data_IF_883745107453
#
_entry.id   IF_883745107453
#
_cell.length_a   1.000
_cell.length_b   1.000
_cell.length_c   1.000
_cell.angle_alpha   90.00
_cell.angle_beta   90.00
_cell.angle_gamma   90.00
#
_symmetry.space_group_name_H-M   'P 1'
#
loop_
_entity.id
_entity.type
_entity.pdbx_description
1 polymer ?
#
# COMPACT_ATOMS: atom_id res chain seq x y z
N UNK A 1 -12.09 -22.30 15.20
CA UNK A 1 -11.69 -21.41 14.90
C UNK A 1 -11.44 -19.84 15.54
N UNK A 2 -12.02 -19.17 16.09
CA UNK A 2 -11.62 -18.29 17.48
C UNK A 2 -10.33 -18.04 17.76
N UNK A 3 -10.41 -18.97 18.65
CA UNK A 3 -9.62 -19.25 19.29
C UNK A 3 -7.90 -19.42 18.89
N UNK A 4 -7.85 -20.38 18.03
CA UNK A 4 -6.68 -20.11 17.16
C UNK A 4 -6.19 -18.92 16.32
N UNK A 5 -7.16 -18.16 16.36
CA UNK A 5 -6.93 -16.55 15.87
C UNK A 5 -6.27 -15.95 17.27
N UNK A 6 -7.39 -15.85 18.26
CA UNK A 6 -6.88 -15.03 19.43
C UNK A 6 -5.46 -15.51 19.73
N UNK A 7 -4.93 -16.96 19.66
CA UNK A 7 -3.46 -17.35 20.14
C UNK A 7 -2.69 -16.86 19.59
N UNK A 8 -2.94 -17.04 18.22
CA UNK A 8 -1.93 -16.71 17.15
C UNK A 8 -1.97 -14.91 16.77
N UNK A 9 -2.42 -14.19 17.00
CA UNK A 9 -2.70 -12.79 17.37
C UNK A 9 -2.49 -12.14 18.42
N UNK A 10 -1.98 -13.32 19.87
CA UNK A 10 -1.43 -12.57 20.88
C UNK A 10 0.30 -12.84 20.57
N UNK A 11 0.26 -13.91 19.96
CA UNK A 11 1.38 -14.13 19.95
C UNK A 11 2.20 -13.77 19.03
N UNK A 12 1.81 -13.29 18.07
CA UNK A 12 2.60 -12.31 16.21
C UNK A 12 2.36 -10.86 17.00
N UNK A 13 1.31 -10.60 17.96
CA UNK A 13 1.72 -9.05 19.03
C UNK A 13 2.81 -9.20 19.65
N UNK A 14 3.11 -10.51 20.17
CA UNK A 14 4.60 -10.19 21.17
C UNK A 14 5.84 -10.18 20.59
N UNK A 15 5.54 -11.02 19.27
CA UNK A 15 6.43 -10.91 18.06
C UNK A 15 7.04 -9.26 17.71
N UNK A 16 5.80 -8.95 17.36
CA UNK A 16 6.14 -7.92 16.76
C UNK A 16 6.43 -6.42 18.08
N UNK A 17 6.52 -6.62 19.18
CA UNK A 17 7.16 -6.15 20.19
C UNK A 17 8.60 -6.60 20.80
N UNK A 18 8.95 -7.78 19.99
CA UNK A 18 10.33 -8.02 20.20
C UNK A 18 11.41 -7.74 18.95
N UNK A 19 10.26 -7.76 17.67
CA UNK A 19 11.08 -7.16 16.77
C UNK A 19 11.19 -5.37 16.70
N UNK A 20 10.62 -4.57 17.19
CA UNK A 20 11.04 -3.41 17.83
C UNK A 20 12.36 -3.20 18.82
N UNK A 21 12.07 -4.27 20.02
CA UNK A 21 13.47 -4.16 20.63
C UNK A 21 14.89 -4.22 19.97
N UNK A 22 14.55 -5.23 19.40
CA UNK A 22 15.71 -5.80 18.79
C UNK A 22 15.69 -5.28 17.39
N UNK A 23 15.61 -4.31 17.23
CA UNK A 23 15.33 -3.34 15.33
C UNK A 23 15.76 -4.33 14.29
N UNK A 24 14.46 -4.91 14.53
CA UNK A 24 13.72 -5.95 13.40
C UNK A 24 12.79 -5.08 12.76
N UNK A 25 12.67 -5.25 11.14
CA UNK A 25 11.33 -4.79 10.09
C UNK A 25 10.87 -6.00 10.22
N UNK A 26 9.72 -6.22 10.92
CA UNK A 26 9.03 -7.27 10.15
C UNK A 26 8.36 -6.60 8.46
N UNK A 27 8.40 -7.86 7.75
CA UNK A 27 8.19 -8.01 6.27
C UNK A 27 6.65 -8.43 6.54
N UNK A 28 6.26 -9.76 6.60
CA UNK A 28 5.77 -10.51 6.20
C UNK A 28 5.18 -11.76 7.28
N UNK A 29 4.18 -11.78 7.48
CA UNK A 29 3.62 -13.20 7.82
C UNK A 29 2.38 -14.06 6.94
N UNK A 30 3.05 -15.17 7.19
CA UNK A 30 3.09 -16.70 6.02
C UNK A 30 2.23 -17.53 6.68
N UNK A 31 0.73 -17.58 7.05
CA UNK A 31 0.21 -18.68 7.76
C UNK A 31 1.32 -18.38 9.21
N UNK A 32 1.71 -19.41 9.56
CA UNK A 32 2.22 -19.47 10.50
C UNK A 32 3.96 -18.97 10.72
N UNK A 33 4.38 -18.81 9.13
CA UNK A 33 5.73 -18.37 9.11
C UNK A 33 5.69 -16.65 9.69
N UNK A 34 6.67 -15.96 10.53
CA UNK A 34 6.89 -15.36 11.32
C UNK A 34 8.49 -14.77 10.16
N UNK A 35 7.87 -13.93 9.03
CA UNK A 35 9.62 -13.60 8.97
C UNK A 35 10.27 -11.47 8.69
N UNK A 36 11.26 -11.15 9.54
CA UNK A 36 11.83 -10.28 9.55
C UNK A 36 12.94 -10.07 9.54
N UNK A 37 13.99 -8.79 8.73
CA UNK A 37 14.94 -8.38 8.38
C UNK A 37 15.30 -7.39 9.71
N UNK A 38 16.78 -7.36 9.41
CA UNK A 38 17.62 -6.39 10.06
C UNK A 38 18.74 -5.14 8.86
N UNK A 39 18.62 -4.04 9.28
CA UNK A 39 20.00 -3.52 8.75
C UNK A 39 19.03 -2.54 7.52
N UNK A 40 17.83 -2.90 7.26
CA UNK A 40 16.55 -1.69 6.43
C UNK A 40 15.60 -1.01 7.36
N UNK A 41 15.35 -0.18 6.85
CA UNK A 41 15.75 0.57 5.47
C UNK A 41 17.60 1.48 6.55
N UNK A 42 17.93 1.55 7.19
CA UNK A 42 19.26 2.06 8.22
C UNK A 42 19.94 0.54 8.16
N UNK A 43 21.47 1.46 7.74
CA UNK A 43 22.05 0.05 7.61
C UNK A 43 22.60 0.50 9.46
N UNK A 44 23.06 -1.43 9.90
CA UNK A 44 23.53 -1.27 10.74
C UNK A 44 24.66 -2.22 11.40
N UNK A 45 25.72 -2.04 12.18
CA UNK A 45 26.94 -3.13 11.78
C UNK A 45 26.41 -4.50 12.43
N UNK A 46 25.82 -4.39 13.68
CA UNK A 46 25.53 -5.21 14.74
C UNK A 46 24.38 -5.95 14.11
N UNK A 47 23.65 -6.15 12.98
CA UNK A 47 22.35 -6.52 12.45
C UNK A 47 22.16 -8.48 13.29
N UNK A 48 23.20 -8.73 12.86
CA UNK A 48 23.83 -10.17 12.90
C UNK A 48 23.44 -10.42 14.52
N UNK A 49 24.00 -9.88 15.63
CA UNK A 49 23.31 -10.08 16.70
C UNK A 49 22.39 -9.29 17.13
N UNK A 50 21.60 -8.74 16.37
CA UNK A 50 20.18 -8.25 17.03
C UNK A 50 18.92 -9.32 16.02
N UNK A 51 19.32 -9.71 15.45
CA UNK A 51 18.58 -11.30 14.50
C UNK A 51 18.72 -12.41 15.29
N UNK A 52 19.77 -12.75 16.13
CA UNK A 52 20.29 -13.94 17.01
C UNK A 52 19.40 -13.48 17.68
N UNK A 53 19.71 -12.04 18.74
CA UNK A 53 18.60 -12.31 20.06
C UNK A 53 17.16 -11.87 19.81
N UNK A 54 16.88 -11.83 18.34
CA UNK A 54 15.27 -12.12 18.15
C UNK A 54 15.13 -13.51 18.32
N UNK A 55 15.72 -13.96 17.81
CA UNK A 55 15.57 -15.49 17.61
C UNK A 55 15.34 -15.88 18.89
N UNK A 56 16.09 -15.81 19.99
CA UNK A 56 16.33 -16.37 21.37
C UNK A 56 15.45 -15.97 22.11
N UNK A 57 15.14 -15.03 21.42
CA UNK A 57 13.84 -14.41 22.40
C UNK A 57 12.17 -14.35 22.01
N UNK A 58 12.26 -15.10 20.88
CA UNK A 58 10.59 -15.46 20.01
C UNK A 58 10.77 -16.96 20.35
N UNK A 59 12.56 -17.68 20.66
CA UNK A 59 11.77 -19.32 21.20
C UNK A 59 11.62 -18.92 22.60
N UNK A 60 11.78 -18.32 23.64
CA UNK A 60 11.70 -18.10 25.31
C UNK A 60 10.25 -17.83 25.08
N UNK A 61 10.04 -16.97 23.82
CA UNK A 61 8.50 -16.31 24.25
C UNK A 61 7.39 -17.62 23.74
N UNK A 62 7.43 -18.55 23.21
CA UNK A 62 6.71 -19.96 21.78
C UNK A 62 7.04 -20.90 23.53
N UNK A 63 8.01 -21.08 24.28
CA UNK A 63 7.85 -21.65 25.38
C UNK A 63 6.82 -20.89 26.23
N UNK A 64 7.02 -20.09 27.30
CA UNK A 64 6.06 -19.55 28.01
C UNK A 64 4.54 -19.59 27.50
N UNK A 65 4.04 -19.33 25.83
CA UNK A 65 3.21 -19.81 25.60
C UNK A 65 2.70 -21.43 25.80
N UNK A 66 3.61 -21.78 25.54
CA UNK A 66 3.79 -23.73 25.30
C UNK A 66 3.13 -23.87 26.79
N UNK A 67 3.72 -23.47 27.72
CA UNK A 67 3.74 -23.62 29.45
C UNK A 67 2.12 -23.19 29.70
N UNK A 68 1.97 -21.98 29.00
CA UNK A 68 0.75 -21.33 29.53
C UNK A 68 -0.64 -22.07 29.03
N UNK A 69 -0.34 -22.70 28.23
CA UNK A 69 -1.43 -22.85 27.06
C UNK A 69 -1.83 -24.33 27.40
N UNK A 70 -0.64 -25.09 27.42
CA UNK A 70 -0.85 -26.56 27.73
C UNK A 70 -1.02 -27.08 25.98
N UNK A 71 -0.13 -26.77 24.96
CA UNK A 71 -0.07 -26.64 23.78
C UNK A 71 1.17 -27.36 23.44
N UNK A 72 1.33 -28.65 22.71
CA UNK A 72 2.57 -29.07 21.97
C UNK A 72 3.02 -27.98 20.57
N UNK A 73 3.62 -26.85 20.85
CA UNK A 73 3.82 -25.65 20.06
C UNK A 73 5.33 -25.27 19.90
N UNK A 74 5.99 -25.84 19.34
CA UNK A 74 7.27 -25.10 18.81
C UNK A 74 7.84 -24.63 17.61
N UNK A 75 8.81 -24.17 17.67
CA UNK A 75 9.49 -22.96 16.34
C UNK A 75 10.81 -23.04 16.18
N UNK A 76 10.78 -23.52 14.46
CA UNK A 76 12.17 -23.16 14.32
C UNK A 76 12.61 -21.87 13.57
N UNK A 77 14.10 -21.36 14.11
CA UNK A 77 14.60 -20.01 13.58
C UNK A 77 15.48 -20.61 12.67
N UNK A 78 15.52 -20.13 11.49
CA UNK A 78 16.86 -19.67 10.68
C UNK A 78 17.24 -18.29 10.23
N UNK A 79 18.45 -18.16 10.26
CA UNK A 79 19.22 -16.78 10.13
C UNK A 79 19.59 -16.96 9.19
N UNK A 80 19.94 -16.35 8.09
CA UNK A 80 21.17 -15.58 7.02
C UNK A 80 21.26 -14.05 7.31
N UNK A 81 22.76 -14.02 6.84
CA UNK A 81 22.86 -12.48 6.51
C UNK A 81 23.75 -12.15 4.64
N UNK A 82 23.30 -11.29 4.43
CA UNK A 82 23.61 -11.30 2.52
C UNK A 82 23.23 -9.96 2.49
N UNK A 83 22.79 -9.68 0.89
CA UNK A 83 22.30 -8.68 0.15
C UNK A 83 20.86 -8.71 -0.25
N UNK A 84 20.20 -8.09 -0.12
CA UNK A 84 18.52 -7.94 -0.26
C UNK A 84 18.00 -6.38 -1.16
N UNK A 85 17.33 -7.05 -2.20
CA UNK A 85 16.24 -6.21 -3.08
C UNK A 85 14.89 -5.78 -1.91
N UNK A 86 15.08 -5.09 -1.29
CA UNK A 86 13.53 -4.30 -1.05
C UNK A 86 12.54 -3.27 -1.73
N UNK A 87 11.25 -3.18 -1.47
CA UNK A 87 10.98 -2.79 -2.34
C UNK A 87 8.84 -3.15 -2.45
N UNK A 88 8.25 -2.00 -3.32
CA UNK A 88 6.69 -2.90 -3.31
C UNK A 88 6.58 -2.96 -4.34
N UNK A 89 5.81 -4.14 -4.53
CA UNK A 89 5.30 -4.60 -5.91
C UNK A 89 3.69 -4.54 -5.98
N UNK A 90 3.15 -4.36 -6.55
CA UNK A 90 1.67 -4.26 -7.16
C UNK A 90 0.87 -3.15 -7.92
N UNK A 91 -0.22 -2.96 -7.92
CA UNK A 91 -1.21 -2.15 -8.52
C UNK A 91 -2.20 -2.04 -7.30
N UNK A 92 -2.75 -3.48 -6.46
CA UNK A 92 -3.43 -2.86 -5.62
C UNK A 92 -3.22 -3.84 -4.41
N UNK A 93 -3.25 -3.31 -3.42
CA UNK A 93 -2.97 -3.43 -2.09
C UNK A 93 -1.06 -4.23 -1.67
N UNK A 94 -0.65 -2.44 -2.34
CA UNK A 94 1.19 -2.82 -2.60
C UNK A 94 1.34 -3.20 -0.72
N UNK A 95 2.60 -3.95 -0.36
CA UNK A 95 3.00 -4.47 0.11
C UNK A 95 4.53 -4.37 0.42
N UNK A 96 5.53 -3.89 0.93
CA UNK A 96 6.68 -3.94 1.79
C UNK A 96 7.27 -5.22 1.18
N UNK A 97 7.94 -5.91 0.61
CA UNK A 97 8.80 -7.45 0.67
C UNK A 97 10.20 -7.37 0.02
N UNK A 98 10.73 -8.23 0.52
CA UNK A 98 12.23 -8.28 0.02
C UNK A 98 12.32 -9.40 -0.72
N UNK A 99 13.51 -9.22 -1.77
CA UNK A 99 13.84 -10.74 -2.71
C UNK A 99 15.27 -10.67 -3.12
N UNK A 100 15.80 -11.72 -2.71
CA UNK A 100 17.33 -12.02 -3.07
C UNK A 100 17.24 -13.33 -2.89
N UNK A 101 18.18 -14.11 -3.72
CA UNK A 101 19.19 -15.49 -3.44
C UNK A 101 19.45 -15.84 -1.83
N UNK A 102 19.96 -14.61 -0.92
CA UNK A 102 20.08 -14.41 0.52
C UNK A 102 18.94 -14.85 0.94
N UNK A 103 17.57 -14.35 0.89
CA UNK A 103 16.33 -15.21 1.46
C UNK A 103 15.99 -15.98 1.10
N UNK A 104 16.20 -16.45 -0.02
CA UNK A 104 15.77 -18.07 0.26
C UNK A 104 17.10 -19.02 0.58
N UNK A 105 18.28 -18.53 0.94
CA UNK A 105 19.19 -19.40 1.59
C UNK A 105 18.41 -19.41 3.11
N UNK A 106 18.02 -17.87 3.79
CA UNK A 106 17.26 -17.78 4.89
C UNK A 106 15.95 -19.05 5.11
N UNK A 107 15.19 -18.70 4.07
CA UNK A 107 14.09 -19.96 4.18
C UNK A 107 14.54 -21.50 4.34
N UNK A 108 15.44 -21.77 3.15
CA UNK A 108 16.15 -22.88 3.70
C UNK A 108 17.04 -23.27 4.84
N UNK A 109 17.30 -21.96 5.63
CA UNK A 109 18.03 -22.39 7.10
C UNK A 109 17.02 -22.54 7.72
N UNK A 110 15.62 -22.37 7.85
CA UNK A 110 14.75 -22.43 8.91
C UNK A 110 14.08 -23.92 8.42
N UNK A 111 14.05 -23.73 7.20
CA UNK A 111 13.67 -25.77 7.04
C UNK A 111 14.61 -26.57 7.58
N UNK A 112 15.96 -26.45 7.20
CA UNK A 112 16.49 -26.97 7.80
C UNK A 112 17.22 -26.84 9.71
N UNK A 113 16.02 -26.25 10.03
CA UNK A 113 16.67 -25.74 11.65
C UNK A 113 16.17 -26.65 12.61
N UNK A 114 16.57 -26.96 13.89
CA UNK A 114 16.45 -27.69 14.80
C UNK A 114 14.71 -26.82 15.34
N UNK A 115 13.83 -27.84 16.00
CA UNK A 115 12.89 -26.32 16.78
C UNK A 115 13.59 -26.56 18.38
N UNK A 116 13.10 -25.27 18.86
CA UNK A 116 13.57 -24.46 20.12
C UNK A 116 14.88 -24.50 19.85
N UNK A 117 15.70 -23.96 18.57
CA UNK A 117 16.87 -23.88 18.97
C UNK A 117 17.17 -22.54 17.10
N UNK A 118 18.18 -21.77 17.52
CA UNK A 118 18.44 -20.86 16.49
C UNK A 118 19.44 -21.01 15.56
N UNK A 119 19.21 -21.53 14.46
CA UNK A 119 20.06 -22.06 12.97
C UNK A 119 20.73 -21.06 12.16
N UNK A 120 21.94 -20.93 12.00
CA UNK A 120 22.81 -19.45 11.54
C UNK A 120 23.56 -20.19 10.33
N UNK A 121 23.47 -19.38 9.35
CA UNK A 121 24.50 -20.13 7.90
C UNK A 121 26.56 -19.13 8.98
N UNK A 122 27.03 -19.79 7.62
CA UNK A 122 28.37 -19.40 8.38
C UNK A 122 28.61 -17.82 7.09
N UNK A 123 27.71 -17.19 7.00
CA UNK A 123 28.10 -15.74 6.39
C UNK A 123 27.58 -14.86 7.73
N UNK A 124 26.44 -15.42 8.36
CA UNK A 124 25.58 -14.51 9.70
C UNK A 124 27.51 -14.73 10.69
N UNK A 125 27.76 -16.20 10.86
CA UNK A 125 28.80 -16.23 11.99
C UNK A 125 29.71 -15.53 11.70
N UNK A 126 30.33 -14.95 10.47
CA UNK A 126 31.64 -14.31 9.93
C UNK A 126 31.17 -12.87 10.73
N UNK A 127 29.84 -12.12 10.53
CA UNK A 127 28.89 -11.20 11.19
C UNK A 127 29.28 -10.85 12.63
N UNK A 128 29.42 -12.28 13.08
CA UNK A 128 29.48 -12.06 14.41
C UNK A 128 31.03 -12.27 14.87
N UNK A 129 30.97 -10.88 15.55
CA UNK A 129 32.29 -10.86 16.34
C UNK A 129 32.71 -11.63 17.48
N UNK A 130 32.41 -13.09 17.84
CA UNK A 130 32.84 -13.72 18.71
C UNK A 130 31.14 -13.35 19.52
N UNK A 131 30.36 -13.03 20.02
CA UNK A 131 29.58 -12.77 20.70
C UNK A 131 29.05 -13.51 21.49
N UNK A 132 28.89 -14.62 20.92
CA UNK A 132 27.93 -15.79 20.84
C UNK A 132 28.43 -17.37 21.07
N UNK A 133 28.26 -18.09 21.55
CA UNK A 133 29.29 -19.55 21.11
C UNK A 133 28.25 -20.27 20.70
N UNK A 134 28.55 -20.72 19.67
CA UNK A 134 28.42 -22.23 18.41
C UNK A 134 28.90 -23.37 18.50
N UNK A 135 27.72 -24.42 18.07
CA UNK A 135 28.05 -25.68 18.05
C UNK A 135 28.07 -26.16 16.15
N UNK A 136 28.43 -27.20 15.53
CA UNK A 136 28.37 -27.21 14.63
C UNK A 136 26.38 -27.56 14.13
N UNK A 137 25.63 -27.00 12.98
CA UNK A 137 24.69 -27.35 12.90
C UNK A 137 24.17 -28.93 12.01
N UNK A 138 25.44 -28.59 10.85
CA UNK A 138 25.22 -29.98 10.46
C UNK A 138 23.86 -30.01 9.78
N UNK A 139 23.56 -28.65 9.07
CA UNK A 139 22.36 -28.58 8.25
C UNK A 139 22.04 -28.81 7.21
N UNK A 140 23.53 -29.64 6.18
CA UNK A 140 23.51 -29.88 5.02
C UNK A 140 22.78 -31.58 5.04
N UNK A 141 22.92 -32.06 6.14
CA UNK A 141 21.99 -33.31 6.30
C UNK A 141 20.29 -33.59 6.48
N UNK A 142 19.95 -32.22 6.55
CA UNK A 142 18.57 -32.11 6.95
C UNK A 142 17.83 -31.22 5.73
N UNK A 143 18.70 -30.66 4.89
CA UNK A 143 18.32 -30.30 3.65
C UNK A 143 19.56 -29.65 2.72
N UNK A 144 18.76 -30.71 0.94
CA UNK A 144 19.81 -30.53 0.53
C UNK A 144 20.42 -29.68 -0.72
N UNK A 145 19.28 -28.45 -0.22
CA UNK A 145 19.67 -27.57 -0.91
C UNK A 145 20.66 -26.42 -0.25
N UNK A 146 20.94 -27.00 1.25
CA UNK A 146 22.68 -26.11 1.86
C UNK A 146 23.26 -27.34 1.65
N UNK A 147 23.42 -28.58 1.39
CA UNK A 147 24.53 -29.53 1.00
C UNK A 147 24.94 -29.09 -0.49
N UNK A 148 23.99 -29.02 -1.55
CA UNK A 148 24.30 -28.82 -2.60
C UNK A 148 24.93 -27.45 -2.71
N UNK A 149 24.68 -26.41 -2.27
CA UNK A 149 25.33 -25.03 -2.46
C UNK A 149 26.47 -24.96 -1.39
N UNK A 150 26.72 -26.16 -0.51
CA UNK A 150 27.91 -26.24 -0.03
C UNK A 150 28.18 -25.54 1.42
N UNK A 151 27.14 -24.95 2.02
CA UNK A 151 27.29 -24.04 2.90
C UNK A 151 27.14 -24.37 4.38
N UNK A 152 28.08 -24.04 4.85
CA UNK A 152 28.40 -24.12 6.69
C UNK A 152 27.34 -23.79 7.27
N UNK A 153 26.76 -24.51 7.92
CA UNK A 153 25.70 -24.10 9.43
C UNK A 153 26.04 -24.47 10.61
N UNK A 154 25.57 -23.51 11.81
CA UNK A 154 25.90 -23.56 12.97
C UNK A 154 24.49 -23.55 14.13
N UNK A 155 24.58 -23.56 15.05
CA UNK A 155 23.68 -23.48 16.29
C UNK A 155 24.10 -22.77 17.01
N UNK A 156 23.45 -21.48 17.33
CA UNK A 156 23.42 -21.26 18.52
C UNK A 156 23.39 -21.74 19.92
N UNK A 157 24.66 -21.69 20.84
CA UNK A 157 24.80 -22.14 22.16
C UNK A 157 23.95 -21.52 23.09
N UNK A 158 22.57 -21.53 23.75
CA UNK A 158 21.83 -20.84 24.93
C UNK A 158 23.04 -20.95 26.15
N UNK A 159 23.65 -20.08 26.93
CA UNK A 159 24.13 -20.44 27.92
C UNK A 159 23.48 -21.16 28.77
N UNK A 160 23.29 -22.00 29.54
CA UNK A 160 22.32 -22.52 30.58
C UNK A 160 22.65 -21.53 31.57
N UNK A 161 21.99 -20.88 32.07
CA UNK A 161 22.16 -20.20 33.30
C UNK A 161 22.78 -20.88 34.65
N UNK A 162 23.84 -21.09 35.43
CA UNK A 162 24.52 -21.08 36.36
C UNK A 162 23.17 -21.50 37.50
N UNK A 163 23.65 -23.19 37.84
CA UNK A 163 22.51 -23.81 38.80
C UNK A 163 24.20 -24.09 39.84
N UNK A 164 24.24 -22.83 40.74
CA UNK A 164 25.55 -22.55 41.64
C UNK A 164 26.33 -22.20 41.47
N UNK A 165 27.25 -21.80 41.18
CA UNK A 165 28.47 -21.07 42.00
C UNK A 165 29.39 -19.82 40.80
N UNK A 166 29.57 -18.77 41.49
CA UNK A 166 30.36 -17.63 41.13
C UNK A 166 31.57 -18.26 40.39
N UNK A 167 31.88 -17.28 39.83
CA UNK A 167 33.27 -16.88 39.15
C UNK A 167 33.07 -15.92 38.16
N UNK A 168 33.79 -14.90 38.06
CA UNK A 168 33.64 -13.24 37.66
C UNK A 168 34.11 -13.02 36.37
N UNK A 169 33.95 -12.16 35.41
CA UNK A 169 34.34 -11.89 34.48
C UNK A 169 33.07 -12.18 33.10
N UNK A 170 32.41 -11.21 32.47
CA UNK A 170 32.24 -9.57 32.06
C UNK A 170 31.27 -9.26 31.18
N UNK A 171 30.23 -9.02 31.29
CA UNK A 171 29.16 -8.49 29.70
C UNK A 171 28.16 -7.90 31.41
N UNK A 172 28.12 -6.66 31.41
CA UNK A 172 26.69 -5.95 32.15
C UNK A 172 25.22 -5.80 31.57
N UNK A 173 24.57 -7.03 31.69
CA UNK A 173 23.07 -6.73 31.12
C UNK A 173 22.70 -5.80 32.17
N UNK A 174 22.72 -4.72 32.36
CA UNK A 174 21.88 -3.45 32.85
C UNK A 174 20.49 -3.28 32.74
N UNK A 175 19.24 -4.48 33.22
CA UNK A 175 18.40 -4.04 33.67
C UNK A 175 17.78 -3.15 34.84
N UNK A 176 17.73 -1.95 34.68
CA UNK A 176 17.26 -0.98 35.87
C UNK A 176 15.64 -1.04 36.50
N UNK A 177 15.87 -1.84 36.65
CA UNK A 177 14.13 -2.18 37.49
C UNK A 177 14.16 -0.59 38.19
N UNK A 178 12.81 -0.27 38.51
CA UNK A 178 12.56 0.59 39.43
C UNK A 178 10.98 0.62 39.63
N UNK A 179 10.47 -0.12 40.43
CA UNK A 179 9.72 0.20 41.65
C UNK A 179 8.49 -0.08 41.34
N UNK A 180 7.62 -0.69 41.89
CA UNK A 180 6.51 -1.35 41.90
C UNK A 180 5.17 -0.39 42.13
N UNK A 181 3.70 -0.52 41.77
CA UNK A 181 2.67 -0.71 42.15
C UNK A 181 1.84 -1.28 41.39
N UNK A 182 1.48 -2.55 41.53
CA UNK A 182 0.55 -3.34 41.26
C UNK A 182 -1.43 -2.67 41.50
N UNK A 183 -2.22 -2.69 40.40
CA UNK A 183 -3.57 -2.81 41.15
C UNK A 183 -4.55 -4.45 41.21
N UNK A 184 -4.73 -4.33 42.14
CA UNK A 184 -5.94 -5.15 41.98
C UNK A 184 -6.95 -5.29 41.08
N UNK A 185 -6.93 -6.71 40.74
CA UNK A 185 -8.85 -7.51 40.15
C UNK A 185 -9.98 -6.71 41.35
N UNK A 186 -10.64 -5.82 40.26
CA UNK A 186 -12.33 -5.53 40.86
C UNK A 186 -12.88 -6.32 40.29
N UNK A 187 -13.43 -7.31 41.19
CA UNK A 187 -14.84 -7.81 41.31
C UNK A 187 -16.26 -7.14 42.04
N UNK A 188 -17.05 -6.55 41.17
CA UNK A 188 -18.37 -6.55 42.09
C UNK A 188 -19.48 -7.17 41.05
N UNK A 189 -20.37 -8.00 42.16
CA UNK A 189 -22.03 -8.19 41.78
C UNK A 189 -22.50 -7.28 41.68
N UNK A 190 -23.40 -7.41 40.92
CA UNK A 190 -24.93 -7.10 41.07
C UNK A 190 -25.55 -5.83 41.53
N UNK A 191 -26.74 -5.19 40.86
CA UNK A 191 -27.63 -4.86 41.15
C UNK A 191 -28.95 -4.47 39.97
N UNK A 192 -30.48 -4.56 40.51
CA UNK A 192 -31.67 -5.40 40.16
C UNK A 192 -32.10 -3.77 39.51
N UNK A 193 -32.93 -3.93 38.42
CA UNK A 193 -34.11 -3.48 38.04
C UNK A 193 -34.24 -2.32 36.71
N UNK A 194 -35.06 -2.46 35.31
CA UNK A 194 -36.00 -3.38 35.50
C UNK A 194 -36.84 -3.02 34.29
N UNK A 195 -36.71 -3.99 33.45
CA UNK A 195 -38.24 -3.92 32.68
C UNK A 195 -38.35 -3.60 30.92
N UNK A 196 -38.22 -3.89 29.70
CA UNK A 196 -38.78 -5.37 29.25
C UNK A 196 -37.94 -5.06 27.87
N UNK A 197 -37.27 -6.42 27.21
CA UNK A 197 -38.18 -7.34 26.11
C UNK A 197 -38.51 -6.69 24.64
N UNK A 198 -37.34 -6.56 24.16
CA UNK A 198 -37.57 -7.12 22.58
C UNK A 198 -36.75 -7.56 21.59
N UNK A 199 -36.34 -8.87 20.84
CA UNK A 199 -35.02 -9.37 20.46
C UNK A 199 -35.14 -9.27 18.73
N UNK A 200 -33.83 -9.11 17.88
CA UNK A 200 -33.91 -9.49 17.05
C UNK A 200 -32.23 -8.85 16.42
N UNK A 201 -31.61 -9.95 16.72
CA UNK A 201 -29.74 -10.33 15.93
C UNK A 201 -30.32 -9.48 14.72
N UNK A 202 -28.95 -9.83 13.97
CA UNK A 202 -27.60 -9.24 13.80
C UNK A 202 -26.54 -8.28 12.69
N UNK A 203 -25.56 -7.17 13.38
CA UNK A 203 -24.63 -7.01 12.35
C UNK A 203 -23.13 -6.45 12.90
N UNK A 204 -22.41 -6.25 12.27
CA UNK A 204 -21.44 -5.98 12.02
C UNK A 204 -20.44 -5.06 13.05
N UNK A 205 -19.18 -5.66 13.40
CA UNK A 205 -18.54 -4.70 14.07
C UNK A 205 -17.77 -3.56 14.08
N UNK A 206 -18.77 -1.92 14.48
CA UNK A 206 -18.43 -0.85 13.84
C UNK A 206 -16.83 -0.25 14.01
N UNK A 207 -16.81 0.92 12.74
CA UNK A 207 -15.34 1.42 12.36
C UNK A 207 -15.18 2.29 14.01
N UNK A 208 -13.90 2.49 14.43
CA UNK A 208 -13.60 3.13 15.13
C UNK A 208 -13.27 4.33 14.28
N UNK A 209 -13.80 5.52 15.01
CA UNK A 209 -13.71 7.03 14.90
C UNK A 209 -12.69 7.53 15.03
N UNK A 210 -12.06 7.58 13.93
CA UNK A 210 -10.99 8.79 13.62
C UNK A 210 -11.96 10.07 13.28
N UNK A 211 -12.09 10.78 14.13
CA UNK A 211 -11.94 12.40 13.91
C UNK A 211 -11.71 13.39 13.16
N UNK A 212 -13.19 13.70 12.53
CA UNK A 212 -13.80 14.24 11.16
C UNK A 212 -12.65 15.48 11.15
N UNK A 213 -11.87 15.77 10.31
CA UNK A 213 -11.31 16.92 9.80
C UNK A 213 -11.85 17.30 8.86
N UNK A 214 -12.62 18.54 9.03
CA UNK A 214 -13.26 19.06 7.62
C UNK A 214 -13.47 18.60 6.58
N UNK A 215 -14.02 18.16 5.61
CA UNK A 215 -13.38 17.79 4.45
C UNK A 215 -13.76 19.25 3.18
N UNK A 216 -13.07 20.09 3.32
CA UNK A 216 -12.65 20.76 2.11
C UNK A 216 -12.10 20.61 1.40
N UNK A 217 -13.14 20.48 0.66
CA UNK A 217 -13.29 20.03 -1.12
C UNK A 217 -11.97 20.35 -2.06
N UNK A 218 -11.79 19.52 -2.71
CA UNK A 218 -10.51 20.14 -3.58
C UNK A 218 -10.79 21.30 -4.35
N UNK A 219 -10.05 22.35 -4.45
CA UNK A 219 -10.70 23.62 -5.52
C UNK A 219 -9.85 23.19 -6.81
N UNK A 220 -10.89 23.46 -8.28
CA UNK A 220 -10.23 22.93 -9.41
C UNK A 220 -8.97 23.98 -9.90
N UNK A 221 -8.29 24.79 -9.10
CA UNK A 221 -6.93 25.30 -9.65
C UNK A 221 -6.08 23.64 -9.27
N UNK A 222 -5.73 22.60 -8.58
CA UNK A 222 -5.56 21.73 -8.53
C UNK A 222 -5.05 20.63 -9.90
N UNK A 223 -5.68 21.19 -11.15
CA UNK A 223 -5.03 20.04 -12.19
C UNK A 223 -3.86 20.60 -12.82
N UNK A 224 -3.86 21.94 -12.82
CA UNK A 224 -2.51 22.62 -13.69
C UNK A 224 -1.24 21.86 -12.73
N UNK A 225 -1.63 21.66 -11.07
CA UNK A 225 -0.68 21.57 -10.10
C UNK A 225 0.14 19.85 -10.57
N UNK A 226 -0.61 19.25 -11.20
CA UNK A 226 -0.32 18.05 -11.82
C UNK A 226 1.10 18.06 -12.40
N UNK A 227 1.40 19.32 -13.34
CA UNK A 227 2.75 19.37 -14.17
C UNK A 227 3.50 19.98 -13.49
N UNK A 228 3.25 20.80 -13.01
CA UNK A 228 4.36 21.93 -11.63
C UNK A 228 4.46 20.79 -10.72
N UNK A 229 3.74 19.97 -10.46
CA UNK A 229 4.33 18.83 -9.45
C UNK A 229 5.08 17.82 -9.82
N UNK A 230 4.54 17.34 -11.17
CA UNK A 230 6.03 16.77 -12.36
C UNK A 230 7.17 17.09 -12.21
N UNK A 231 6.95 18.61 -12.69
CA UNK A 231 8.14 19.42 -12.33
C UNK A 231 9.15 19.84 -11.11
N UNK A 232 8.04 19.95 -10.06
CA UNK A 232 8.47 19.56 -9.03
C UNK A 232 9.13 18.35 -8.55
N UNK A 233 8.54 17.04 -8.55
CA UNK A 233 8.77 16.02 -8.32
C UNK A 233 10.27 15.63 -8.91
N UNK A 234 10.20 16.09 -10.17
CA UNK A 234 11.97 16.24 -11.20
C UNK A 234 12.83 17.18 -9.90
N UNK A 235 12.44 18.50 -9.43
CA UNK A 235 13.31 19.26 -8.87
C UNK A 235 13.46 18.64 -7.30
N UNK A 236 12.55 18.02 -6.79
CA UNK A 236 12.53 17.30 -6.10
C UNK A 236 13.47 15.61 -5.54
N UNK A 237 14.03 15.25 -6.22
CA UNK A 237 14.70 14.03 -6.48
C UNK A 237 16.06 14.16 -5.32
N UNK A 238 16.32 15.20 -5.05
CA UNK A 238 17.86 15.10 -3.95
C UNK A 238 16.55 14.99 -2.77
N UNK A 239 15.95 15.20 -2.22
CA UNK A 239 15.37 15.29 -0.85
C UNK A 239 14.20 13.64 -0.87
N UNK A 240 14.48 12.78 -0.82
CA UNK A 240 13.93 11.89 -0.66
C UNK A 240 12.08 11.86 -0.05
N UNK A 241 12.40 12.11 1.37
CA UNK A 241 11.13 12.64 1.89
C UNK A 241 10.22 13.60 1.93
N UNK A 242 10.90 14.69 1.11
CA UNK A 242 10.14 15.77 0.20
C UNK A 242 9.48 15.01 -0.77
N UNK A 243 10.26 14.49 -1.51
CA UNK A 243 9.38 13.18 -3.00
C UNK A 243 8.36 12.51 -2.52
N UNK A 244 8.54 11.44 -1.26
CA UNK A 244 7.59 10.62 -0.74
C UNK A 244 6.34 11.23 -0.04
N UNK A 245 6.45 12.54 0.65
CA UNK A 245 5.17 13.24 0.95
C UNK A 245 4.38 14.16 -0.58
N UNK A 246 5.01 14.31 -1.50
CA UNK A 246 4.40 14.56 -2.86
C UNK A 246 3.59 13.96 -3.27
N UNK A 247 4.60 12.55 -3.68
CA UNK A 247 3.88 11.37 -4.19
C UNK A 247 2.42 10.39 -3.21
N UNK A 248 2.63 10.67 -1.94
CA UNK A 248 1.66 10.34 -0.83
C UNK A 248 0.19 11.29 -1.19
N UNK A 249 0.31 12.47 -0.99
CA UNK A 249 -0.57 13.93 -1.42
C UNK A 249 -1.14 13.38 -3.14
N UNK A 250 -0.37 13.24 -3.97
CA UNK A 250 -0.71 12.78 -5.38
C UNK A 250 -1.47 11.54 -5.55
N UNK A 251 -0.90 10.21 -4.27
CA UNK A 251 -1.81 8.91 -4.42
C UNK A 251 -3.22 9.25 -3.54
N UNK A 252 -3.08 10.25 -2.57
CA UNK A 252 -4.45 10.28 -2.18
C UNK A 252 -5.68 10.80 -3.16
N UNK A 253 -5.21 12.04 -3.38
CA UNK A 253 -5.91 12.63 -4.24
C UNK A 253 -6.77 11.70 -5.30
N UNK A 254 -5.96 10.79 -5.92
CA UNK A 254 -6.28 9.65 -6.95
C UNK A 254 -7.14 8.84 -6.64
N UNK A 255 -6.80 8.21 -5.17
CA UNK A 255 -7.83 7.34 -4.58
C UNK A 255 -9.41 8.19 -4.46
N UNK A 256 -9.22 9.14 -3.95
CA UNK A 256 -10.51 10.30 -3.28
C UNK A 256 -11.29 10.09 -4.67
N UNK A 257 -10.62 10.35 -5.90
CA UNK A 257 -11.57 10.55 -7.26
C UNK A 257 -11.74 9.53 -7.83
N UNK A 258 -11.48 8.18 -7.57
CA UNK A 258 -11.33 7.07 -7.43
C UNK A 258 -12.85 6.29 -6.43
N UNK A 259 -12.61 6.24 -5.49
CA UNK A 259 -13.36 5.92 -4.68
C UNK A 259 -14.78 6.84 -4.55
N UNK A 260 -14.96 8.05 -5.17
CA UNK A 260 -16.28 8.98 -5.50
C UNK A 260 -17.05 8.26 -6.56
N UNK A 261 -16.42 7.92 -7.73
CA UNK A 261 -16.70 7.40 -9.00
C UNK A 261 -17.08 6.18 -8.92
N UNK A 262 -16.87 5.17 -7.63
CA UNK A 262 -17.69 3.72 -7.62
C UNK A 262 -18.97 3.77 -6.61
N UNK A 263 -18.91 4.95 -5.47
CA UNK A 263 -19.90 4.72 -4.73
C UNK A 263 -21.21 5.92 -4.98
N UNK A 264 -20.31 6.84 -5.65
CA UNK A 264 -21.66 8.12 -5.95
C UNK A 264 -22.19 8.45 -7.55
N UNK A 265 -22.09 7.06 -8.05
CA UNK A 265 -22.82 7.73 -9.52
C UNK A 265 -23.90 6.60 -10.13
N UNK A 266 -24.86 7.12 -10.61
CA UNK A 266 -26.11 5.69 -11.44
C UNK A 266 -25.11 5.20 -12.58
N UNK A 267 -24.80 3.75 -12.72
CA UNK A 267 -24.54 3.12 -13.62
C UNK A 267 -25.55 3.41 -15.20
N UNK A 268 -26.47 3.62 -14.98
CA UNK A 268 -27.23 3.94 -16.36
C UNK A 268 -27.02 5.28 -16.59
N UNK A 269 -27.65 6.29 -15.60
CA UNK A 269 -27.64 7.82 -16.15
C UNK A 269 -26.43 8.49 -16.44
N UNK A 270 -25.40 7.79 -15.76
CA UNK A 270 -23.83 8.21 -15.31
C UNK A 270 -23.86 9.46 -14.33
N UNK A 271 -24.97 10.04 -13.63
CA UNK A 271 -25.21 10.97 -13.15
C UNK A 271 -25.04 10.35 -11.39
N UNK A 272 -24.52 11.61 -11.08
CA UNK A 272 -23.98 11.62 -9.54
C UNK A 272 -25.46 11.41 -8.76
N UNK A 273 -25.23 10.27 -7.91
CA UNK A 273 -26.06 10.40 -6.97
C UNK A 273 -26.86 11.58 -5.89
N UNK A 274 -25.68 12.59 -5.47
CA UNK A 274 -25.36 13.54 -5.26
C UNK A 274 -26.08 14.95 -6.46
N UNK A 275 -27.18 15.63 -5.92
CA UNK A 275 -27.04 17.05 -6.79
C UNK A 275 -26.42 17.84 -6.77
N UNK A 276 -25.46 18.35 -5.22
CA UNK A 276 -24.63 19.22 -5.40
C UNK A 276 -23.39 18.92 -6.21
N UNK A 277 -22.88 17.83 -5.72
CA UNK A 277 -21.79 16.88 -7.04
C UNK A 277 -21.84 17.21 -8.70
N UNK A 278 -23.73 16.60 -8.99
CA UNK A 278 -23.47 16.93 -10.13
C UNK A 278 -23.71 18.60 -10.71
N UNK A 279 -24.19 19.35 -9.79
CA UNK A 279 -23.86 20.72 -10.30
C UNK A 279 -22.34 21.69 -10.02
N UNK A 280 -21.86 21.04 -9.19
CA UNK A 280 -20.58 21.34 -9.32
C UNK A 280 -19.28 20.85 -10.75
N UNK A 281 -19.71 19.60 -10.90
CA UNK A 281 -19.26 19.16 -12.40
C UNK A 281 -19.72 19.28 -13.65
N UNK A 282 -21.21 19.95 -13.70
CA UNK A 282 -21.60 20.14 -15.11
C UNK A 282 -20.96 21.82 -15.47
N UNK A 283 -20.62 22.41 -14.35
CA UNK A 283 -20.10 23.53 -14.26
C UNK A 283 -18.00 23.66 -14.76
N UNK A 284 -17.77 22.59 -14.37
CA UNK A 284 -16.26 22.28 -14.56
C UNK A 284 -15.91 22.13 -16.44
N UNK A 285 -15.01 23.27 -16.58
CA UNK A 285 -14.63 23.24 -18.31
C UNK A 285 -14.24 21.86 -19.00
N UNK A 286 -14.95 21.33 -19.80
CA UNK A 286 -13.98 19.89 -20.25
C UNK A 286 -13.41 20.92 -21.41
N UNK A 287 -11.56 20.36 -20.88
CA UNK A 287 -10.15 21.26 -21.30
C UNK A 287 -10.15 20.35 -22.54
N UNK A 288 -10.55 19.28 -22.99
CA UNK A 288 -10.61 18.01 -24.30
C UNK A 288 -12.00 17.90 -24.86
N UNK A 289 -12.91 18.98 -24.95
CA UNK A 289 -13.76 19.10 -25.73
C UNK A 289 -13.48 19.52 -27.75
N UNK A 290 -12.79 20.41 -27.46
CA UNK A 290 -11.98 20.60 -28.81
C UNK A 290 -11.14 19.43 -29.17
N UNK A 291 -10.43 18.59 -28.97
CA UNK A 291 -9.68 17.40 -29.23
C UNK A 291 -11.42 16.76 -30.11
N UNK A 292 -12.02 16.21 -29.23
CA UNK A 292 -13.31 15.31 -29.06
C UNK A 292 -13.57 16.10 -31.01
N UNK A 293 -14.04 17.28 -30.72
CA UNK A 293 -14.35 17.51 -32.02
C UNK A 293 -13.68 17.56 -33.67
N UNK A 294 -12.60 18.03 -33.34
CA UNK A 294 -11.73 17.49 -33.94
C UNK A 294 -11.68 16.17 -35.13
N UNK A 295 -11.52 15.42 -33.85
CA UNK A 295 -11.61 14.04 -34.09
C UNK A 295 -12.97 13.44 -35.08
N UNK A 296 -14.21 13.83 -34.67
CA UNK A 296 -15.49 13.56 -35.27
C UNK A 296 -15.41 14.29 -36.82
N UNK A 297 -14.87 15.46 -36.98
CA UNK A 297 -14.87 15.99 -38.17
C UNK A 297 -13.05 14.74 -38.93
N UNK A 298 -12.46 14.57 -38.76
CA UNK A 298 -11.64 13.54 -39.20
C UNK A 298 -12.43 12.13 -39.90
N UNK A 299 -13.37 11.60 -38.76
CA UNK A 299 -13.91 10.77 -38.65
C UNK A 299 -15.36 10.78 -39.88
N UNK A 300 -15.90 11.71 -39.92
CA UNK A 300 -16.63 11.96 -41.03
C UNK A 300 -16.08 12.55 -42.60
N UNK A 301 -15.26 13.34 -42.38
CA UNK A 301 -14.24 13.32 -43.95
C UNK A 301 -13.92 11.73 -44.00
N UNK A 302 -13.76 10.68 -43.91
CA UNK A 302 -13.27 9.68 -44.05
C UNK A 302 -14.46 8.50 -44.06
N UNK A 303 -15.66 8.99 -43.60
CA UNK A 303 -17.33 8.25 -44.00
C UNK A 303 -17.55 9.22 -45.09
N UNK A 304 -17.34 10.22 -45.36
CA UNK A 304 -18.23 10.86 -47.01
C UNK A 304 -17.13 10.07 -48.06
N UNK A 305 -15.37 10.08 -47.58
CA UNK A 305 -14.85 9.23 -48.70
C UNK A 305 -15.31 7.81 -49.03
N UNK A 306 -15.68 7.13 -48.25
CA UNK A 306 -16.12 5.97 -48.15
C UNK A 306 -17.46 5.47 -49.01
N UNK A 307 -18.04 6.75 -48.74
CA UNK A 307 -19.62 6.30 -49.43
C UNK A 307 -19.52 7.00 -50.52
N UNK A 308 -18.66 7.85 -51.00
CA UNK A 308 -18.03 8.53 -52.69
C UNK A 308 -17.67 6.97 -53.14
N UNK A 309 -17.25 6.47 -52.55
CA UNK A 309 -16.48 5.23 -52.94
C UNK A 309 -17.59 4.24 -53.36
N UNK A 310 -18.65 4.26 -52.47
CA UNK A 310 -19.43 2.93 -52.68
C UNK A 310 -20.60 3.44 -53.55
N UNK A 311 -21.28 4.07 -53.54
CA UNK A 311 -22.81 4.78 -54.34
C UNK A 311 -22.61 6.29 -55.01
N UNK A 312 -22.22 6.71 -56.35
CA UNK A 312 -21.46 8.17 -56.77
C UNK A 312 -23.38 8.60 -56.89
N UNK A 313 -24.48 7.51 -57.36
CA UNK A 313 -25.98 8.15 -57.66
C UNK A 313 -26.66 9.04 -57.01
N UNK A 314 -26.34 9.28 -55.49
CA UNK A 314 -27.58 9.80 -54.83
C UNK A 314 -26.99 11.24 -54.36
N UNK A 315 -27.29 11.84 -54.93
CA UNK A 315 -26.86 13.90 -54.77
C UNK A 315 -27.67 14.10 -53.72
N UNK A 316 -28.81 14.09 -53.36
CA UNK A 316 -29.44 14.21 -52.17
C UNK A 316 -28.58 13.02 -50.81
N UNK A 317 -27.98 12.64 -50.73
CA UNK A 317 -26.82 12.07 -49.89
C UNK A 317 -25.51 12.83 -49.00
N UNK A 318 -25.06 13.41 -50.18
CA UNK A 318 -24.07 14.13 -50.35
C UNK A 318 -24.51 15.83 -49.73
N UNK A 319 -25.90 16.15 -50.30
CA UNK A 319 -26.68 16.97 -49.56
C UNK A 319 -25.99 16.96 -48.07
N UNK A 320 -27.08 16.25 -47.17
CA UNK A 320 -27.70 15.92 -46.09
C UNK A 320 -26.08 15.76 -45.38
N UNK A 321 -24.63 15.12 -46.48
CA UNK A 321 -23.69 14.82 -45.83
C UNK A 321 -22.83 16.53 -45.70
N UNK A 322 -22.76 17.70 -46.24
CA UNK A 322 -21.93 18.55 -46.95
C UNK A 322 -22.50 19.70 -45.75
N UNK A 323 -24.42 19.54 -45.35
CA UNK A 323 -24.60 20.49 -44.77
C UNK A 323 -23.85 20.03 -43.16
N UNK A 324 -24.43 18.46 -42.77
CA UNK A 324 -23.64 18.06 -41.89
C UNK A 324 -22.00 18.30 -41.70
N UNK A 325 -21.41 17.92 -42.70
CA UNK A 325 -20.08 19.02 -42.09
C UNK A 325 -19.84 19.99 -41.92
N UNK A 326 -20.66 21.02 -42.61
CA UNK A 326 -20.57 22.68 -42.36
C UNK A 326 -20.93 22.93 -40.81
N UNK A 327 -21.95 22.32 -40.62
CA UNK A 327 -22.43 22.71 -39.26
C UNK A 327 -21.22 22.05 -38.41
N UNK A 328 -20.36 20.75 -38.46
CA UNK A 328 -19.94 20.72 -37.49
C UNK A 328 -18.68 21.56 -37.46
N UNK A 329 -18.41 22.01 -38.27
CA UNK A 329 -16.67 22.26 -38.66
C UNK A 329 -16.98 24.19 -37.93
N UNK A 330 -18.41 24.91 -38.48
CA UNK A 330 -18.41 25.53 -37.51
C UNK A 330 -18.35 25.20 -36.27
N UNK A 331 -18.63 24.39 -35.33
CA UNK A 331 -18.99 23.77 -33.97
C UNK A 331 -17.25 23.92 -33.55
N UNK A 332 -16.55 23.05 -34.37
CA UNK A 332 -15.36 22.71 -33.93
C UNK A 332 -14.46 24.12 -34.00
N UNK A 333 -14.67 24.76 -34.34
CA UNK A 333 -14.19 26.23 -35.15
C UNK A 333 -14.63 27.53 -33.82
N UNK A 334 -15.76 27.17 -33.68
CA UNK A 334 -16.33 27.98 -32.08
C UNK A 334 -15.98 27.25 -30.91
N UNK A 335 -15.38 25.89 -30.86
CA UNK A 335 -14.81 25.47 -29.54
C UNK A 335 -13.37 25.58 -29.42
N UNK A 336 -12.69 25.24 -30.92
CA UNK A 336 -11.10 25.85 -30.74
C UNK A 336 -11.06 27.20 -30.41
N UNK A 337 -11.86 28.28 -30.77
CA UNK A 337 -11.48 29.73 -30.42
C UNK A 337 -11.71 29.75 -28.71
N UNK A 338 -12.34 29.25 -28.00
CA UNK A 338 -12.39 29.54 -27.06
C UNK A 338 -10.78 28.77 -26.21
N UNK A 339 -10.07 28.19 -26.85
CA UNK A 339 -9.06 27.27 -26.54
C UNK A 339 -7.62 27.91 -26.74
N UNK A 340 -7.59 28.52 -28.11
CA UNK A 340 -6.95 29.30 -28.56
C UNK A 340 -6.69 30.70 -28.81
N UNK A 341 -7.33 31.55 -27.88
CA UNK A 341 -7.56 32.93 -28.04
C UNK A 341 -6.24 33.85 -28.72
N UNK A 342 -5.58 33.16 -29.34
CA UNK A 342 -4.05 34.37 -29.58
C UNK A 342 -4.15 33.42 -31.21
N UNK A 343 -4.96 33.21 -31.94
CA UNK A 343 -5.02 32.38 -33.58
C UNK A 343 -6.36 32.47 -34.17
N UNK A 344 -7.41 33.69 -33.21
CA UNK A 344 -8.78 33.40 -34.11
C UNK A 344 -9.17 34.94 -33.87
N UNK A 345 -9.80 35.52 -34.77
CA UNK A 345 -10.63 36.92 -34.25
C UNK A 345 -10.97 37.28 -33.37
N UNK A 346 -11.00 38.51 -32.24
CA UNK A 346 -11.49 38.56 -31.31
C UNK A 346 -12.93 38.69 -30.97
N UNK A 347 -13.72 38.99 -32.18
CA UNK A 347 -14.91 38.68 -32.21
C UNK A 347 -15.84 37.20 -31.86
N UNK A 348 -15.03 36.74 -32.83
CA UNK A 348 -15.20 34.86 -32.79
C UNK A 348 -14.43 34.32 -31.07
N UNK A 349 -13.36 35.12 -30.61
CA UNK A 349 -12.98 34.69 -29.28
C UNK A 349 -14.15 35.26 -28.54
N UNK A 350 -14.28 36.04 -28.10
CA UNK A 350 -15.67 36.67 -27.35
C UNK A 350 -17.16 35.66 -27.50
N UNK A 351 -17.32 35.59 -28.98
CA UNK A 351 -18.79 34.68 -29.04
C UNK A 351 -18.39 33.61 -28.36
N UNK A 352 -17.37 32.81 -28.47
CA UNK A 352 -16.73 31.37 -28.25
C UNK A 352 -16.85 31.75 -26.86
N UNK A 353 -16.32 32.50 -26.10
CA UNK A 353 -16.41 32.45 -24.93
C UNK A 353 -17.81 33.11 -24.15
N UNK A 354 -18.68 33.56 -24.62
CA UNK A 354 -20.00 33.83 -24.45
C UNK A 354 -20.48 32.35 -24.15
N UNK A 355 -20.61 31.57 -24.90
CA UNK A 355 -20.94 30.64 -25.63
C UNK A 355 -20.77 29.58 -23.47
N UNK A 356 -19.51 29.52 -23.83
CA UNK A 356 -19.31 28.83 -22.54
C UNK A 356 -19.40 29.24 -21.56
N UNK A 357 -19.38 30.09 -21.42
CA UNK A 357 -19.91 31.20 -19.65
C UNK A 357 -21.40 30.82 -19.88
N UNK A 358 -22.42 30.53 -20.37
CA UNK A 358 -23.92 30.27 -20.39
C UNK A 358 -24.03 28.69 -20.62
N UNK A 359 -24.85 28.25 -19.53
CA UNK A 359 -24.78 27.04 -19.12
C UNK A 359 -25.64 26.43 -19.75
N UNK A 360 -26.95 26.82 -20.21
CA UNK A 360 -27.83 26.47 -21.02
C UNK A 360 -27.61 25.98 -22.07
N UNK A 361 -26.38 27.55 -23.30
CA UNK A 361 -26.04 27.38 -24.46
C UNK A 361 -25.16 26.14 -24.54
N UNK A 362 -23.65 26.22 -23.44
CA UNK A 362 -23.31 24.76 -23.80
C UNK A 362 -24.10 23.26 -23.54
N UNK A 363 -24.99 23.07 -22.77
CA UNK A 363 -25.35 22.11 -22.32
C UNK A 363 -26.58 21.75 -24.13
N UNK A 364 -26.96 22.43 -24.37
CA UNK A 364 -27.88 22.37 -26.18
C UNK A 364 -26.72 22.24 -27.01
N UNK A 365 -25.31 22.93 -27.20
CA UNK A 365 -24.25 23.22 -27.92
C UNK A 365 -23.45 21.63 -27.83
N UNK A 366 -23.49 21.34 -27.03
CA UNK A 366 -23.13 19.59 -26.81
C UNK A 366 -24.04 18.17 -27.01
N UNK A 367 -25.45 19.04 -27.09
CA UNK A 367 -26.08 18.05 -27.66
C UNK A 367 -26.45 17.85 -28.78
N UNK A 368 -25.81 19.33 -29.51
CA UNK A 368 -26.43 19.37 -31.39
C UNK A 368 -25.21 18.75 -31.43
N UNK A 369 -23.36 18.65 -30.86
CA UNK A 369 -22.95 17.67 -31.94
C UNK A 369 -22.73 16.39 -31.68
#
# INVERSE_FOLDING_TARGET
AQELVKLLNELFARFDKLAAKYHQLRIKILGDCYYCICGLPDYREDHAACSIMMGLAMVEAISYVREKTQTDVDMRVGVHSGTVLGGVLGQKRWQYDVWSTDVTVANKMEAGGIPGRVHISQSTMECLHGEFDVEPGNGGDRCDYLRERGIETYLVVVPKGPQGKSVISGVKLSVTSSNGNSPLLINTTECNGSVNTACTTPEEPEEVDMMVVNPSFPNPQRRLRLRDLAERVVDAQENEQELNKLLNEALLERETVQALKGKHTNKLSLRFLDPELETRFSVEKEKQSGAAFCCSCVVLLFTVIMEALIDPWLISNYITFAVGEVLLLILTICSLAAIFPRVFPKKLVTFSTWIDHTRWVRNSWAIAA
#
